data_IF_765961160226
#
_entry.id   IF_765961160226
#
_cell.length_a   1.000
_cell.length_b   1.000
_cell.length_c   1.000
_cell.angle_alpha   90.00
_cell.angle_beta   90.00
_cell.angle_gamma   90.00
#
_symmetry.space_group_name_H-M   'P 1'
#
loop_
_entity.id
_entity.type
_entity.pdbx_description
1 polymer ?
#
# COMPACT_ATOMS: atom_id res chain seq x y z
N UNK A 1 -22.33 35.39 -4.45
CA UNK A 1 -23.22 35.23 -4.80
C UNK A 1 -23.05 36.00 -6.65
N UNK A 2 -23.67 35.08 -6.42
CA UNK A 2 -23.88 34.37 -8.49
C UNK A 2 -25.30 35.37 -9.21
N UNK A 3 -24.34 36.97 -9.80
CA UNK A 3 -24.85 37.47 -10.57
C UNK A 3 -25.19 36.66 -12.21
N UNK A 4 -26.34 36.41 -12.37
CA UNK A 4 -27.00 36.09 -13.66
C UNK A 4 -27.51 37.59 -14.28
N UNK A 5 -26.89 37.28 -15.53
CA UNK A 5 -26.67 38.25 -16.75
C UNK A 5 -27.40 38.02 -17.34
N UNK A 6 -28.59 38.28 -17.66
CA UNK A 6 -29.56 38.13 -19.02
C UNK A 6 -28.91 38.91 -20.09
N UNK A 7 -28.93 38.71 -21.36
CA UNK A 7 -28.67 39.24 -22.67
C UNK A 7 -29.95 39.72 -23.23
N UNK A 8 -30.06 40.70 -23.95
CA UNK A 8 -31.68 40.79 -24.53
C UNK A 8 -31.35 40.04 -26.07
N UNK A 9 -32.55 39.48 -25.99
CA UNK A 9 -32.80 38.85 -27.19
C UNK A 9 -33.82 39.24 -28.50
N UNK A 10 -33.71 39.32 -29.87
CA UNK A 10 -34.19 39.97 -30.80
C UNK A 10 -35.10 38.52 -31.44
N UNK A 11 -35.86 38.38 -31.60
CA UNK A 11 -36.67 37.45 -32.51
C UNK A 11 -36.62 37.73 -33.85
N UNK A 12 -35.90 36.71 -34.83
CA UNK A 12 -36.80 36.57 -35.78
C UNK A 12 -36.32 35.42 -36.10
N UNK A 13 -37.85 34.26 -36.78
CA UNK A 13 -37.68 33.07 -37.57
C UNK A 13 -36.17 32.07 -37.45
N UNK A 14 -35.51 31.11 -36.87
CA UNK A 14 -34.98 30.11 -37.20
C UNK A 14 -35.09 29.46 -36.23
N UNK A 15 -34.50 27.84 -35.46
CA UNK A 15 -34.31 26.61 -34.76
C UNK A 15 -33.22 27.49 -34.26
N UNK A 16 -33.57 27.01 -32.74
CA UNK A 16 -32.93 27.69 -31.39
C UNK A 16 -31.86 26.77 -30.89
N UNK A 17 -30.89 27.05 -31.47
CA UNK A 17 -29.76 26.00 -30.28
C UNK A 17 -29.41 27.01 -29.35
N UNK A 18 -29.06 26.17 -28.43
CA UNK A 18 -29.19 27.17 -26.82
C UNK A 18 -27.52 26.27 -26.77
N UNK A 19 -26.70 27.09 -27.18
CA UNK A 19 -25.18 27.03 -26.78
C UNK A 19 -24.98 27.44 -25.33
N UNK A 20 -25.06 26.60 -24.38
CA UNK A 20 -24.75 26.94 -23.15
C UNK A 20 -22.89 26.65 -22.94
N UNK A 21 -22.17 28.42 -23.23
CA UNK A 21 -21.22 28.71 -22.85
C UNK A 21 -21.19 28.96 -21.71
N UNK A 22 -20.34 27.58 -20.78
CA UNK A 22 -19.58 27.69 -19.38
C UNK A 22 -18.56 28.44 -19.61
N UNK A 23 -18.52 29.82 -19.45
CA UNK A 23 -17.52 30.61 -18.97
C UNK A 23 -16.75 30.04 -17.67
N UNK A 24 -15.47 29.27 -17.45
CA UNK A 24 -14.79 29.60 -16.45
C UNK A 24 -14.83 29.95 -15.74
N UNK A 25 -15.33 30.01 -14.45
CA UNK A 25 -14.72 31.37 -13.40
C UNK A 25 -13.73 31.13 -13.08
N UNK A 26 -12.98 32.37 -13.20
CA UNK A 26 -11.16 32.65 -12.77
C UNK A 26 -12.27 32.29 -11.48
N UNK A 27 -11.48 30.62 -10.73
CA UNK A 27 -11.37 30.93 -9.43
C UNK A 27 -10.34 31.88 -9.13
N UNK A 28 -10.74 33.03 -7.81
CA UNK A 28 -9.55 33.73 -6.89
C UNK A 28 -8.90 32.65 -7.01
N UNK A 29 -7.81 32.36 -6.81
CA UNK A 29 -6.80 31.73 -5.95
C UNK A 29 -6.81 32.00 -4.65
N UNK A 30 -7.59 30.94 -3.54
CA UNK A 30 -7.72 31.14 -2.46
C UNK A 30 -6.03 30.59 -2.58
N UNK A 31 -5.74 31.84 -1.36
CA UNK A 31 -4.65 31.74 -0.96
C UNK A 31 -4.61 30.58 0.38
N UNK A 32 -4.31 30.09 0.00
CA UNK A 32 -4.10 28.79 0.99
C UNK A 32 -2.99 28.89 1.88
N UNK A 33 -3.34 29.30 2.89
CA UNK A 33 -2.01 29.40 4.59
C UNK A 33 -2.78 28.26 5.03
N UNK A 34 -1.94 27.47 4.71
CA UNK A 34 -1.59 26.41 5.40
C UNK A 34 -0.74 25.98 6.35
N UNK A 35 0.30 26.96 6.23
CA UNK A 35 1.56 26.65 7.22
C UNK A 35 1.57 27.04 8.80
N UNK A 36 0.31 27.17 9.27
CA UNK A 36 -0.25 27.63 10.28
C UNK A 36 0.10 26.93 11.15
N UNK A 37 0.89 26.18 11.90
CA UNK A 37 0.89 25.38 13.85
C UNK A 37 0.96 24.29 13.71
N UNK A 38 -0.09 23.68 12.54
CA UNK A 38 -0.28 21.77 12.34
C UNK A 38 1.20 21.79 12.29
N UNK A 39 1.89 20.59 13.37
CA UNK A 39 2.99 19.92 13.28
C UNK A 39 3.38 18.52 12.10
N UNK A 40 1.72 18.31 12.32
CA UNK A 40 1.81 16.56 11.65
C UNK A 40 0.32 16.19 10.51
N UNK A 41 1.28 16.22 9.63
CA UNK A 41 0.26 15.32 8.65
C UNK A 41 -0.05 13.84 8.83
N UNK A 42 -1.37 13.56 9.25
CA UNK A 42 -1.85 12.51 8.93
C UNK A 42 -2.44 11.31 7.53
N UNK A 43 -2.01 9.97 7.42
CA UNK A 43 -3.06 9.54 6.40
C UNK A 43 -3.92 8.29 7.40
N UNK A 44 -5.08 8.40 7.03
CA UNK A 44 -5.91 7.39 7.57
C UNK A 44 -6.71 6.26 6.61
N UNK A 45 -6.44 4.98 6.15
CA UNK A 45 -6.55 4.54 5.46
C UNK A 45 -8.72 4.15 5.38
N UNK A 46 -9.29 4.37 4.25
CA UNK A 46 -10.75 3.90 4.09
C UNK A 46 -10.77 2.87 3.93
N UNK A 47 -12.11 2.22 3.80
CA UNK A 47 -13.00 0.86 3.40
C UNK A 47 -12.08 0.80 2.18
N UNK A 48 -11.57 -0.41 1.58
CA UNK A 48 -11.05 -0.74 0.83
C UNK A 48 -12.25 -1.09 -0.37
N UNK A 49 -12.27 -0.38 -1.97
CA UNK A 49 -13.06 -0.87 -2.93
C UNK A 49 -13.02 -2.25 -3.99
N UNK A 50 -13.13 -2.96 -3.30
CA UNK A 50 -12.69 -4.57 -4.24
C UNK A 50 -13.67 -4.56 -4.77
N UNK A 51 -13.33 -5.12 -6.23
CA UNK A 51 -14.07 -6.12 -7.73
C UNK A 51 -14.54 -4.67 -8.25
N UNK A 52 -14.26 -2.62 -7.85
CA UNK A 52 -14.52 -1.73 -8.14
C UNK A 52 -13.18 -1.52 -9.65
N UNK A 53 -11.91 -2.16 -9.55
CA UNK A 53 -11.09 -1.45 -10.10
C UNK A 53 -10.98 -0.20 -9.84
N UNK A 54 -10.34 0.77 -10.81
CA UNK A 54 -10.18 2.44 -10.64
C UNK A 54 -8.72 2.88 -10.48
N UNK A 55 -8.07 1.83 -9.69
CA UNK A 55 -7.00 2.32 -8.94
C UNK A 55 -5.97 1.93 -9.91
N UNK A 56 -5.85 1.25 -10.43
CA UNK A 56 -4.85 1.03 -11.90
C UNK A 56 -4.83 -0.46 -12.73
N UNK A 57 -4.47 -1.07 -13.33
CA UNK A 57 -4.18 -1.63 -14.54
C UNK A 57 -2.92 -2.62 -14.79
N UNK A 58 -3.01 -3.83 -14.99
CA UNK A 58 -1.82 -4.62 -15.44
C UNK A 58 -1.87 -4.50 -17.07
N UNK A 59 -0.62 -4.37 -17.92
CA UNK A 59 -1.17 -4.26 -19.55
C UNK A 59 -0.44 -5.14 -19.89
N UNK A 60 -0.55 -5.91 -21.48
CA UNK A 60 0.33 -6.59 -22.42
C UNK A 60 1.45 -5.45 -23.37
N UNK A 61 1.93 -6.06 -24.10
CA UNK A 61 2.65 -5.24 -25.13
C UNK A 61 2.24 -4.51 -25.57
N UNK A 62 1.35 -5.23 -26.22
CA UNK A 62 0.19 -4.43 -27.28
C UNK A 62 -0.93 -3.02 -26.33
N UNK A 63 -1.01 -3.20 -24.82
CA UNK A 63 -1.44 -1.90 -24.07
C UNK A 63 -2.81 -2.05 -24.32
N UNK A 64 -3.02 -3.78 -24.01
CA UNK A 64 -4.57 -4.06 -23.52
C UNK A 64 -4.14 -4.61 -22.34
N UNK A 65 -5.77 -4.38 -21.46
CA UNK A 65 -5.73 -4.39 -20.05
C UNK A 65 -6.14 -5.97 -19.48
N UNK A 66 -4.60 -6.13 -18.61
CA UNK A 66 -4.60 -7.97 -18.71
C UNK A 66 -5.91 -8.01 -17.10
N UNK A 67 -5.96 -6.69 -16.39
CA UNK A 67 -6.22 -6.91 -15.38
C UNK A 67 -6.25 -5.47 -14.76
N UNK A 68 -7.25 -4.80 -14.05
CA UNK A 68 -7.91 -3.71 -13.52
C UNK A 68 -7.52 -3.93 -12.03
N UNK A 69 -6.79 -2.94 -10.95
CA UNK A 69 -6.37 -3.24 -9.76
C UNK A 69 -7.35 -2.13 -8.98
N UNK A 70 -7.67 -2.81 -7.68
CA UNK A 70 -8.81 -2.01 -6.86
C UNK A 70 -7.73 -1.15 -5.89
N UNK A 71 -8.98 0.25 -5.39
CA UNK A 71 -8.66 0.77 -4.86
C UNK A 71 -8.80 -0.11 -2.84
N UNK A 72 -7.78 -0.12 -2.37
CA UNK A 72 -7.41 -0.92 -1.37
C UNK A 72 -7.33 -2.83 -1.32
N UNK A 73 -6.62 -2.75 -2.57
CA UNK A 73 -6.00 -3.75 -2.89
C UNK A 73 -4.34 -4.06 -2.89
N UNK A 74 -4.26 -5.37 -2.08
CA UNK A 74 -2.78 -5.41 -2.71
C UNK A 74 -2.36 -6.73 -3.40
N UNK A 75 -1.56 -6.74 -4.49
CA UNK A 75 -1.41 -7.11 -5.21
C UNK A 75 0.54 -7.51 -5.05
N UNK A 76 0.47 -8.86 -5.45
CA UNK A 76 1.80 -9.18 -5.31
C UNK A 76 2.05 -10.59 -6.31
N UNK A 77 3.55 -10.95 -6.48
CA UNK A 77 3.99 -12.23 -7.06
C UNK A 77 4.12 -11.57 -8.79
N UNK A 78 4.87 -12.84 -9.57
CA UNK A 78 4.57 -13.02 -10.84
C UNK A 78 3.35 -13.63 -11.17
N UNK A 79 3.48 -14.01 -12.56
CA UNK A 79 2.55 -14.44 -13.34
C UNK A 79 1.76 -16.29 -12.90
N UNK A 80 3.19 -16.56 -11.80
CA UNK A 80 2.50 -17.97 -11.03
C UNK A 80 1.70 -18.08 -9.75
N UNK A 81 1.65 -16.72 -9.12
CA UNK A 81 0.74 -16.49 -7.41
C UNK A 81 -0.34 -17.73 -7.58
N UNK A 82 -0.28 -17.88 -6.45
CA UNK A 82 -1.67 -18.91 -6.36
C UNK A 82 -1.81 -18.68 -5.14
N UNK A 83 -1.71 -17.56 -4.49
CA UNK A 83 -2.55 -16.81 -3.82
C UNK A 83 -3.93 -16.55 -4.22
N UNK A 84 -5.01 -16.28 -4.07
CA UNK A 84 -6.26 -15.35 -4.62
C UNK A 84 -5.82 -13.61 -4.26
N UNK A 85 -5.92 -13.03 -5.27
CA UNK A 85 -5.71 -11.53 -5.61
C UNK A 85 -6.60 -10.51 -6.05
N UNK A 86 -6.81 -9.51 -5.16
CA UNK A 86 -6.08 -8.90 -4.11
C UNK A 86 -6.43 -9.01 -2.82
N UNK A 87 -5.21 -9.44 -2.01
CA UNK A 87 -5.63 -9.32 -0.50
C UNK A 87 -6.18 -8.44 0.20
N UNK A 88 -6.68 -8.25 0.61
CA UNK A 88 -7.84 -6.82 1.20
C UNK A 88 -7.16 -6.01 2.27
N UNK A 89 -6.78 -4.85 1.92
CA UNK A 89 -6.11 -4.31 2.53
C UNK A 89 -7.12 -3.25 3.99
N UNK A 90 -6.46 -3.41 5.25
CA UNK A 90 -7.13 -3.43 6.44
C UNK A 90 -7.14 -1.56 5.99
N UNK A 91 -8.95 -0.97 6.60
CA UNK A 91 -9.17 0.24 7.18
C UNK A 91 -9.00 0.76 8.74
N UNK A 92 -9.02 1.91 8.36
CA UNK A 92 -8.86 2.84 9.94
C UNK A 92 -7.18 2.75 10.10
N UNK A 93 -5.93 2.02 9.60
CA UNK A 93 -4.48 2.36 9.25
C UNK A 93 -4.38 3.58 9.47
N UNK A 94 -3.50 3.99 10.18
CA UNK A 94 -3.26 5.47 10.59
C UNK A 94 -2.16 5.63 10.40
N UNK A 95 -1.15 6.57 9.75
CA UNK A 95 0.48 7.35 9.70
C UNK A 95 0.44 8.68 10.11
N UNK A 96 1.27 8.95 10.89
CA UNK A 96 1.41 10.45 11.01
C UNK A 96 3.07 10.35 10.70
N UNK A 97 3.23 11.62 10.01
CA UNK A 97 4.14 12.39 9.88
C UNK A 97 4.67 13.53 10.19
N UNK A 98 5.89 14.18 11.03
CA UNK A 98 6.12 15.51 11.15
C UNK A 98 6.02 16.36 9.72
N UNK A 99 5.34 17.62 9.81
CA UNK A 99 6.01 18.78 9.14
C UNK A 99 7.06 19.03 9.79
N UNK A 100 8.19 18.83 8.49
CA UNK A 100 9.89 19.75 9.64
C UNK A 100 10.02 21.28 8.58
N UNK A 101 9.17 21.16 7.44
CA UNK A 101 9.45 22.58 6.89
C UNK A 101 7.90 22.70 6.25
N UNK A 102 7.42 23.68 6.17
CA UNK A 102 6.30 24.48 5.11
C UNK A 102 6.78 25.87 4.67
N UNK A 103 6.64 25.83 3.19
CA UNK A 103 6.63 27.10 2.59
C UNK A 103 5.71 27.36 2.47
N UNK A 104 5.56 29.06 3.36
CA UNK A 104 3.89 29.02 3.09
C UNK A 104 3.48 30.05 1.94
N UNK A 105 4.72 30.52 0.81
CA UNK A 105 4.48 30.91 -0.21
C UNK A 105 4.05 29.71 -1.75
N UNK A 106 4.32 29.00 -1.07
CA UNK A 106 4.18 27.23 -2.27
C UNK A 106 3.35 26.20 -2.09
N UNK A 107 2.96 26.69 -0.46
CA UNK A 107 2.73 25.20 0.37
C UNK A 107 3.31 23.55 0.25
N UNK A 108 4.55 23.78 -0.09
CA UNK A 108 5.88 22.62 0.27
C UNK A 108 6.02 22.61 1.08
N UNK A 109 5.66 21.35 1.33
CA UNK A 109 5.71 20.33 2.99
C UNK A 109 7.21 19.65 2.86
N UNK A 110 7.79 19.70 3.86
CA UNK A 110 9.47 18.50 3.93
C UNK A 110 8.05 17.98 5.09
N UNK A 111 8.72 16.04 4.98
CA UNK A 111 7.82 15.58 6.14
C UNK A 111 8.80 14.66 6.49
N UNK A 112 9.01 14.03 7.86
CA UNK A 112 9.56 13.15 8.87
C UNK A 112 9.35 12.22 9.63
N UNK A 113 9.92 11.49 9.89
CA UNK A 113 9.00 10.55 10.93
C UNK A 113 8.81 11.35 12.10
N UNK A 114 7.71 10.31 12.80
CA UNK A 114 6.92 10.81 13.77
C UNK A 114 7.37 9.21 15.07
N UNK A 115 7.46 9.65 16.32
CA UNK A 115 7.78 8.50 17.41
C UNK A 115 6.31 8.50 17.74
N UNK A 116 6.27 7.17 19.12
CA UNK A 116 5.25 7.35 19.62
C UNK A 116 5.00 8.27 20.81
N UNK A 117 6.22 9.11 21.30
CA UNK A 117 5.81 10.32 21.60
C UNK A 117 4.97 11.49 21.08
N UNK A 118 5.71 11.49 20.09
CA UNK A 118 4.67 12.51 19.00
C UNK A 118 3.41 12.03 18.16
N UNK A 119 3.20 11.07 18.27
CA UNK A 119 1.71 10.57 18.01
C UNK A 119 0.84 9.85 18.75
N UNK A 120 0.97 9.95 20.16
CA UNK A 120 0.59 9.08 21.19
C UNK A 120 0.26 7.08 21.06
N UNK A 121 1.19 6.78 20.00
CA UNK A 121 1.47 5.40 20.21
C UNK A 121 2.23 4.59 19.05
N UNK A 122 2.83 3.33 18.99
CA UNK A 122 3.45 2.87 18.70
C UNK A 122 3.07 2.24 17.08
N UNK A 123 1.50 2.32 17.05
CA UNK A 123 0.62 1.52 16.23
C UNK A 123 0.01 2.69 14.76
N UNK A 124 0.58 4.32 14.78
CA UNK A 124 0.18 5.15 14.13
C UNK A 124 1.86 6.00 14.09
N UNK A 125 2.37 5.80 14.31
CA UNK A 125 3.94 7.25 13.92
C UNK A 125 4.71 6.01 12.73
N UNK A 126 5.68 6.56 12.79
CA UNK A 126 6.83 6.61 11.37
C UNK A 126 8.40 6.22 11.34
N UNK A 127 8.53 6.13 12.86
CA UNK A 127 9.82 6.13 13.02
C UNK A 127 10.67 4.08 12.89
N UNK A 128 11.67 4.38 12.30
CA UNK A 128 12.31 2.88 12.36
C UNK A 128 12.40 1.85 13.54
N UNK A 129 13.10 2.66 14.40
CA UNK A 129 13.83 2.53 15.54
C UNK A 129 13.30 2.45 17.36
N UNK A 130 11.44 2.21 16.58
CA UNK A 130 10.73 2.05 18.37
C UNK A 130 10.59 0.48 18.39
N UNK A 131 10.91 0.21 20.04
CA UNK A 131 10.02 -0.63 20.84
C UNK A 131 9.11 -1.39 20.61
N UNK A 132 8.41 -2.27 20.45
CA UNK A 132 7.42 -2.68 19.80
C UNK A 132 6.99 -3.95 21.14
N UNK A 133 5.82 -3.61 22.32
CA UNK A 133 5.59 -4.22 22.85
C UNK A 133 4.78 -5.74 22.60
N UNK A 134 4.15 -5.59 21.78
CA UNK A 134 3.19 -6.30 21.07
C UNK A 134 3.88 -7.51 20.24
N UNK A 135 5.06 -7.13 19.78
CA UNK A 135 6.16 -8.15 19.08
C UNK A 135 7.61 -7.98 19.97
N UNK A 136 8.01 -8.37 21.06
CA UNK A 136 9.08 -8.39 21.37
C UNK A 136 10.38 -8.41 20.43
N UNK A 137 11.47 -7.86 20.78
CA UNK A 137 12.40 -8.23 19.63
C UNK A 137 12.13 -8.01 17.93
N UNK A 138 11.10 -6.76 17.71
CA UNK A 138 10.90 -6.50 16.40
C UNK A 138 10.33 -5.17 16.83
N UNK A 139 11.70 -3.97 16.04
CA UNK A 139 11.21 -2.62 16.27
C UNK A 139 10.67 -2.07 15.22
N UNK A 140 10.19 -0.71 15.52
CA UNK A 140 9.62 -0.10 13.73
C UNK A 140 8.12 0.33 14.31
N UNK A 141 7.58 1.36 13.83
CA UNK A 141 6.10 1.62 14.01
C UNK A 141 5.51 0.59 13.50
N UNK A 142 4.09 0.41 14.13
CA UNK A 142 3.34 -0.07 13.02
C UNK A 142 2.30 0.13 11.78
N UNK A 143 2.78 -0.58 11.24
CA UNK A 143 1.68 0.12 10.04
C UNK A 143 0.55 -0.46 9.47
N UNK A 144 -0.32 0.17 10.31
CA UNK A 144 -1.70 -0.44 9.90
C UNK A 144 -2.02 -1.62 10.57
N UNK A 145 -3.16 -2.27 10.63
CA UNK A 145 -3.66 -3.52 11.41
C UNK A 145 -3.20 -5.01 10.87
N UNK A 146 -2.50 -5.95 11.47
CA UNK A 146 -2.33 -7.22 10.66
C UNK A 146 -3.28 -7.60 9.37
N UNK A 147 -2.28 -7.76 8.66
CA UNK A 147 -3.23 -8.15 7.21
C UNK A 147 -3.25 -9.72 7.00
N UNK A 148 -4.36 -10.50 6.70
CA UNK A 148 -4.37 -11.44 6.76
C UNK A 148 -4.43 -11.80 5.05
N UNK A 149 -3.66 -12.60 4.94
CA UNK A 149 -3.93 -13.19 3.56
C UNK A 149 -4.19 -15.00 3.26
N UNK A 150 -5.56 -14.84 3.26
CA UNK A 150 -6.32 -16.32 3.30
C UNK A 150 -6.03 -17.02 1.67
N UNK A 151 -5.38 -18.49 1.65
CA UNK A 151 -5.39 -19.07 0.40
C UNK A 151 -6.33 -19.96 0.54
N UNK A 152 -7.50 -19.49 -0.30
CA UNK A 152 -8.45 -20.98 -0.42
C UNK A 152 -8.17 -21.99 -1.12
N UNK A 153 -7.20 -21.58 -2.01
CA UNK A 153 -7.02 -23.28 -2.94
C UNK A 153 -5.72 -23.82 -2.12
N UNK A 154 -5.11 -23.68 -0.91
CA UNK A 154 -4.17 -24.03 -0.04
C UNK A 154 -4.40 -23.32 1.32
N UNK A 155 -5.37 -23.85 2.21
CA UNK A 155 -5.53 -23.22 3.72
C UNK A 155 -4.55 -22.88 4.37
N UNK A 156 -3.92 -24.06 4.72
CA UNK A 156 -2.21 -24.05 5.19
C UNK A 156 -1.36 -23.24 4.47
N UNK A 157 -1.17 -23.09 3.12
CA UNK A 157 -0.18 -21.37 2.94
C UNK A 157 -0.97 -20.32 3.09
N UNK A 158 -1.78 -20.13 3.98
CA UNK A 158 -2.65 -18.99 4.25
C UNK A 158 -1.36 -18.10 5.21
N UNK A 159 -1.65 -16.75 5.28
CA UNK A 159 -0.35 -15.99 6.25
C UNK A 159 -1.17 -14.48 6.69
N UNK A 160 -0.53 -14.55 8.07
CA UNK A 160 -0.85 -13.02 8.88
C UNK A 160 0.50 -12.47 8.32
N UNK A 161 0.53 -11.58 7.95
CA UNK A 161 0.86 -10.74 8.07
C UNK A 161 1.18 -8.85 9.09
N UNK A 162 2.37 -9.22 9.65
CA UNK A 162 2.20 -7.67 10.45
C UNK A 162 3.68 -6.88 9.81
N UNK A 163 3.15 -5.49 9.63
CA UNK A 163 3.66 -4.65 8.82
C UNK A 163 4.44 -3.43 9.89
N UNK A 164 5.77 -3.40 9.74
CA UNK A 164 6.28 -2.28 10.54
C UNK A 164 7.11 -1.70 9.62
N UNK A 165 7.67 -0.23 10.31
CA UNK A 165 8.69 0.69 9.51
C UNK A 165 10.01 -0.02 9.84
N UNK A 166 10.21 0.10 8.58
CA UNK A 166 12.10 -0.57 9.02
C UNK A 166 13.49 0.92 9.07
N UNK A 167 12.66 1.91 8.50
CA UNK A 167 13.59 3.61 9.06
C UNK A 167 13.06 4.33 8.92
N UNK A 168 13.28 5.37 9.39
CA UNK A 168 12.43 6.55 9.86
C UNK A 168 11.76 7.36 8.33
N UNK A 169 10.39 7.27 8.63
CA UNK A 169 10.00 8.39 6.82
C UNK A 169 10.44 9.14 6.91
N UNK A 170 10.67 9.32 5.31
CA UNK A 170 10.98 10.62 5.17
C UNK A 170 9.71 11.46 3.45
N UNK A 171 9.72 12.53 3.21
CA UNK A 171 9.29 12.85 2.15
C UNK A 171 8.75 14.10 2.15
N UNK A 172 7.81 14.60 1.08
CA UNK A 172 7.53 16.04 0.69
C UNK A 172 6.23 15.67 -0.02
N UNK A 173 5.45 17.45 0.38
CA UNK A 173 4.22 17.27 -0.03
C UNK A 173 3.76 18.72 -0.27
N UNK A 174 2.18 18.88 -0.51
CA UNK A 174 2.00 20.46 -0.84
C UNK A 174 0.29 20.28 -0.31
N UNK A 175 0.50 21.27 0.78
CA UNK A 175 -0.99 21.53 1.33
C UNK A 175 -1.53 22.22 0.52
N UNK A 176 -1.64 22.94 -0.41
CA UNK A 176 -2.69 23.95 -1.47
C UNK A 176 -3.09 22.76 -2.29
N UNK A 177 -2.82 21.57 -2.54
CA UNK A 177 -3.96 20.51 -3.17
C UNK A 177 -4.00 18.99 -2.20
N UNK A 178 -2.97 18.88 -1.42
CA UNK A 178 -2.99 17.97 -0.88
C UNK A 178 -2.13 16.23 -0.96
N UNK A 179 -1.03 16.63 -2.56
CA UNK A 179 -0.38 15.63 -2.85
C UNK A 179 0.79 15.48 -1.44
N UNK A 180 1.25 14.11 -1.77
CA UNK A 180 2.09 13.61 -0.90
C UNK A 180 3.19 12.60 -1.71
N UNK A 181 4.53 12.23 -1.59
CA UNK A 181 5.31 11.24 -1.47
C UNK A 181 6.17 10.94 -0.42
N UNK A 182 5.71 9.82 0.01
CA UNK A 182 6.63 9.33 1.66
C UNK A 182 7.47 7.98 1.38
N UNK A 183 8.25 8.28 1.32
CA UNK A 183 9.27 6.82 1.63
C UNK A 183 9.23 6.34 3.01
N UNK A 184 8.57 5.39 2.82
CA UNK A 184 7.96 4.72 4.61
C UNK A 184 8.87 2.99 3.88
N UNK A 185 9.87 2.81 3.95
CA UNK A 185 10.24 1.32 4.23
C UNK A 185 9.59 0.43 5.18
N UNK A 186 8.96 -0.78 4.71
CA UNK A 186 8.73 -1.60 5.29
C UNK A 186 9.10 -3.02 5.87
N UNK A 187 9.27 -3.53 6.91
CA UNK A 187 9.39 -4.57 7.29
C UNK A 187 8.69 -5.34 7.43
N UNK A 188 7.87 -6.96 6.59
CA UNK A 188 6.64 -7.13 6.22
C UNK A 188 6.93 -8.57 6.98
N UNK A 189 6.80 -8.78 8.33
CA UNK A 189 6.78 -9.96 8.79
C UNK A 189 5.85 -10.90 8.44
N UNK A 190 5.78 -12.20 7.85
CA UNK A 190 5.25 -12.71 7.94
C UNK A 190 5.11 -14.24 8.44
N UNK A 191 3.50 -14.64 8.97
CA UNK A 191 3.54 -15.74 9.89
C UNK A 191 2.81 -16.88 9.10
N UNK A 192 3.35 -18.18 8.96
CA UNK A 192 2.33 -19.39 8.09
C UNK A 192 1.41 -19.73 9.17
N UNK A 193 0.62 -19.29 9.31
CA UNK A 193 -1.01 -19.28 10.40
C UNK A 193 -1.49 -20.10 10.03
N UNK A 194 -2.33 -20.89 8.75
CA UNK A 194 -3.17 -21.55 8.19
C UNK A 194 -4.26 -20.57 8.37
N UNK A 195 -5.31 -21.33 8.39
CA UNK A 195 -6.35 -21.27 8.77
C UNK A 195 -6.53 -21.43 10.81
N UNK A 196 -6.29 -19.86 11.69
CA UNK A 196 -5.96 -20.40 12.80
C UNK A 196 -7.58 -20.20 13.76
N UNK A 197 -8.65 -19.89 13.17
CA UNK A 197 -9.66 -19.70 13.88
C UNK A 197 -10.96 -20.43 13.21
N UNK A 198 -10.61 -21.98 13.20
CA UNK A 198 -11.42 -22.94 12.64
C UNK A 198 -13.16 -22.50 13.00
N UNK A 199 -13.44 -21.71 14.22
CA UNK A 199 -14.80 -21.22 14.91
C UNK A 199 -15.60 -20.70 14.23
N UNK A 200 -14.58 -18.86 13.07
CA UNK A 200 -15.21 -18.07 12.72
C UNK A 200 -14.95 -18.30 11.26
N UNK A 201 -16.32 -17.76 10.96
CA UNK A 201 -16.35 -18.33 8.95
C UNK A 201 -15.11 -17.85 8.36
N UNK A 202 -14.98 -17.99 7.26
CA UNK A 202 -13.85 -18.33 6.53
C UNK A 202 -12.41 -18.44 7.17
N UNK A 203 -11.17 -18.21 6.25
CA UNK A 203 -9.90 -18.34 6.76
C UNK A 203 -9.56 -17.32 7.71
N UNK A 204 -9.09 -17.86 8.42
CA UNK A 204 -8.57 -16.91 9.69
C UNK A 204 -6.93 -16.81 9.81
N UNK A 205 -6.13 -16.32 8.75
CA UNK A 205 -4.63 -16.44 9.03
C UNK A 205 -3.99 -15.58 10.27
N UNK A 206 -4.72 -14.42 10.20
CA UNK A 206 -4.72 -13.45 11.28
C UNK A 206 -5.83 -14.04 12.59
N UNK A 207 -5.36 -14.10 14.10
CA UNK A 207 -6.11 -13.80 14.93
C UNK A 207 -7.02 -12.43 15.11
N UNK A 208 -8.23 -12.94 15.44
CA UNK A 208 -9.26 -11.98 15.17
C UNK A 208 -9.79 -11.45 16.68
N UNK A 209 -10.28 -9.77 16.35
CA UNK A 209 -10.83 -9.63 17.74
C UNK A 209 -12.40 -8.90 17.58
N UNK A 210 -12.75 -10.11 18.40
CA UNK A 210 -14.16 -10.47 18.21
C UNK A 210 -14.73 -9.97 19.71
N UNK A 211 -16.09 -9.44 19.62
CA UNK A 211 -16.84 -8.85 21.20
C UNK A 211 -15.66 -8.70 21.84
N UNK A 212 -14.62 -7.17 21.38
CA UNK A 212 -13.62 -7.29 22.41
C UNK A 212 -12.82 -8.00 23.16
N UNK A 213 -12.58 -9.62 22.54
CA UNK A 213 -12.05 -10.49 22.68
C UNK A 213 -11.37 -11.09 21.95
N UNK A 214 -10.10 -11.43 21.93
CA UNK A 214 -8.99 -12.48 20.99
C UNK A 214 -9.36 -13.30 20.95
N UNK A 215 -9.43 -13.95 19.71
CA UNK A 215 -9.97 -15.08 19.25
C UNK A 215 -8.35 -15.75 18.28
N UNK A 216 -8.02 -16.66 18.85
CA UNK A 216 -6.74 -17.04 18.40
C UNK A 216 -5.01 -16.65 19.11
N UNK A 217 -4.26 -17.13 18.47
CA UNK A 217 -3.18 -16.38 18.78
C UNK A 217 -2.57 -16.40 20.26
N UNK A 218 -1.35 -16.32 20.87
CA UNK A 218 -1.52 -16.54 22.46
C UNK A 218 -1.76 -15.61 23.28
N UNK A 219 -3.10 -14.59 23.21
CA UNK A 219 -4.05 -13.69 23.79
C UNK A 219 -5.16 -14.29 23.74
N UNK A 220 -5.74 -15.53 22.85
CA UNK A 220 -6.86 -16.01 23.17
C UNK A 220 -7.52 -15.65 24.22
N UNK A 221 -8.60 -15.42 24.09
CA UNK A 221 -9.77 -14.89 25.57
C UNK A 221 -9.62 -14.02 26.31
N UNK A 222 -8.48 -13.22 25.72
CA UNK A 222 -7.98 -11.70 26.60
C UNK A 222 -8.47 -10.26 26.09
N UNK A 223 -8.94 -9.47 26.25
CA UNK A 223 -9.09 -8.28 25.96
C UNK A 223 -8.67 -7.62 24.68
N UNK A 224 -9.17 -7.11 23.86
CA UNK A 224 -8.59 -6.44 22.30
C UNK A 224 -9.66 -5.08 21.86
N UNK A 225 -8.88 -4.64 21.48
CA UNK A 225 -9.60 -3.60 20.42
C UNK A 225 -9.69 -3.68 19.06
N UNK A 226 -10.69 -3.90 18.11
CA UNK A 226 -10.12 -3.92 17.06
C UNK A 226 -9.88 -2.65 16.12
N UNK A 227 -9.11 -3.03 15.34
CA UNK A 227 -8.14 -1.99 14.37
C UNK A 227 -8.39 -1.66 13.35
N UNK A 228 -9.42 -2.60 12.83
CA UNK A 228 -9.91 -2.59 11.56
C UNK A 228 -11.23 -2.45 11.51
N UNK A 229 -12.14 -2.90 10.44
CA UNK A 229 -13.85 -2.36 10.47
C UNK A 229 -13.92 -4.11 10.19
N UNK A 230 -14.93 -4.49 11.07
CA UNK A 230 -15.68 -6.10 10.77
C UNK A 230 -16.09 -6.35 9.09
N UNK A 231 -16.77 -4.79 8.69
CA UNK A 231 -17.26 -4.79 7.63
C UNK A 231 -16.03 -5.04 6.12
N UNK A 232 -15.08 -5.29 6.54
CA UNK A 232 -14.26 -6.08 5.35
C UNK A 232 -14.27 -7.51 4.83
N UNK A 233 -14.64 -8.05 6.12
CA UNK A 233 -15.72 -9.74 5.53
C UNK A 233 -14.96 -10.49 6.71
N UNK A 234 -15.29 -11.69 6.34
CA UNK A 234 -14.76 -12.67 7.49
C UNK A 234 -13.64 -12.71 7.93
N UNK A 235 -12.26 -12.47 7.31
CA UNK A 235 -11.20 -12.34 7.84
C UNK A 235 -10.83 -11.44 8.77
N UNK A 236 -11.69 -10.64 9.18
CA UNK A 236 -11.68 -9.24 9.95
C UNK A 236 -12.50 -9.03 11.44
N UNK A 237 -12.47 -8.21 11.85
CA UNK A 237 -11.59 -7.60 12.23
C UNK A 237 -10.05 -8.22 13.13
N UNK A 238 -8.98 -7.47 12.88
CA UNK A 238 -7.57 -8.21 12.97
C UNK A 238 -7.27 -6.88 14.18
N UNK A 239 -6.04 -7.56 15.20
CA UNK A 239 -5.79 -6.60 16.19
C UNK A 239 -4.46 -6.55 16.65
N UNK A 240 -3.45 -5.74 16.82
CA UNK A 240 -2.60 -5.81 17.45
C UNK A 240 -2.47 -6.56 18.45
N UNK A 241 -3.48 -6.29 19.47
CA UNK A 241 -4.03 -6.59 20.63
C UNK A 241 -4.04 -8.40 20.84
N UNK A 242 -3.97 -8.80 19.67
CA UNK A 242 -4.31 -10.68 19.32
C UNK A 242 -3.13 -10.64 18.36
N UNK A 243 -1.75 -10.67 18.85
CA UNK A 243 -0.48 -10.68 17.87
C UNK A 243 -0.46 -12.19 17.21
N UNK A 244 -0.21 -12.56 16.41
CA UNK A 244 -0.26 -14.27 15.80
C UNK A 244 1.02 -14.71 16.24
N UNK A 245 0.69 -16.04 16.58
CA UNK A 245 1.61 -17.03 17.42
C UNK A 245 3.32 -16.84 16.48
N UNK A 246 4.51 -16.71 17.83
CA UNK A 246 5.63 -16.49 17.48
C UNK A 246 6.16 -17.35 16.85
N UNK A 247 5.92 -18.55 17.12
CA UNK A 247 6.26 -19.80 16.54
C UNK A 247 6.03 -20.41 15.04
N UNK A 248 5.08 -19.73 14.51
CA UNK A 248 4.21 -19.50 13.25
C UNK A 248 5.20 -18.56 12.21
N UNK A 249 6.44 -17.73 12.77
CA UNK A 249 6.89 -16.68 12.28
C UNK A 249 8.03 -17.48 11.15
N UNK A 250 8.00 -16.83 9.97
CA UNK A 250 9.02 -17.53 9.05
C UNK A 250 9.98 -16.77 8.00
N UNK A 251 9.88 -15.02 8.54
CA UNK A 251 10.67 -13.90 8.08
C UNK A 251 10.25 -12.81 8.26
N UNK A 252 10.72 -12.24 8.02
CA UNK A 252 10.24 -10.51 7.19
C UNK A 252 10.98 -10.13 6.47
N UNK A 253 10.32 -9.95 5.08
CA UNK A 253 10.55 -9.26 3.56
C UNK A 253 10.73 -7.93 3.90
N UNK A 254 12.10 -7.36 3.43
CA UNK A 254 12.04 -5.46 3.22
C UNK A 254 11.35 -5.25 1.85
N UNK A 255 10.36 -5.13 2.23
CA UNK A 255 9.31 -3.84 1.15
C UNK A 255 10.22 -2.45 0.99
N UNK A 256 10.69 -1.96 -0.06
CA UNK A 256 11.04 -0.18 -0.20
C UNK A 256 9.57 0.26 -0.53
N UNK A 257 8.75 0.52 0.60
CA UNK A 257 7.50 0.66 0.21
C UNK A 257 7.51 2.64 0.52
N UNK A 258 6.62 3.16 -0.81
CA UNK A 258 6.82 4.46 -1.37
C UNK A 258 5.55 4.83 -1.51
N UNK A 259 4.80 5.55 -0.80
CA UNK A 259 3.56 6.00 -1.01
C UNK A 259 3.80 7.23 -2.05
N UNK A 260 2.58 7.30 -3.13
CA UNK A 260 2.37 9.00 -3.69
C UNK A 260 1.19 8.69 -4.00
N UNK A 261 0.69 10.14 -4.00
CA UNK A 261 -0.61 10.50 -4.05
C UNK A 261 -0.82 10.24 -5.84
N UNK A 262 0.70 10.74 -6.97
CA UNK A 262 0.79 10.43 -7.80
C UNK A 262 0.57 9.20 -8.41
N UNK A 263 0.45 8.71 -9.76
CA UNK A 263 0.52 7.49 -10.35
C UNK A 263 2.10 6.93 -10.56
N UNK A 264 2.47 5.55 -9.69
CA UNK A 264 3.55 4.65 -10.13
C UNK A 264 2.97 4.40 -11.08
N UNK A 265 4.40 3.74 -11.89
CA UNK A 265 3.92 2.57 -13.25
C UNK A 265 5.84 1.92 -13.35
N UNK A 266 5.41 0.62 -13.43
CA UNK A 266 7.01 -0.44 -13.51
C UNK A 266 6.79 -0.90 -14.50
N UNK A 267 7.53 -0.99 -15.86
CA UNK A 267 7.81 -1.93 -16.50
C UNK A 267 8.75 -2.80 -16.75
N UNK A 268 7.96 -3.93 -17.36
CA UNK A 268 9.11 -5.19 -17.33
C UNK A 268 10.03 -5.07 -18.53
N UNK A 269 10.94 -6.30 -18.10
CA UNK A 269 12.24 -6.40 -19.38
C UNK A 269 11.56 -7.69 -19.66
N UNK A 270 12.49 -7.66 -20.77
CA UNK A 270 13.13 -9.37 -20.93
C UNK A 270 14.64 -9.36 -21.15
N UNK A 271 14.93 -10.70 -20.41
CA UNK A 271 16.55 -10.84 -19.58
C UNK A 271 17.05 -11.99 -20.44
N UNK A 272 17.60 -12.28 -20.50
CA UNK A 272 18.48 -13.35 -21.42
C UNK A 272 17.90 -14.95 -20.95
N UNK A 273 17.72 -14.70 -19.24
CA UNK A 273 17.07 -15.68 -18.63
C UNK A 273 15.90 -16.21 -18.33
N UNK A 274 14.94 -15.23 -18.49
CA UNK A 274 13.62 -14.74 -18.54
C UNK A 274 12.80 -14.02 -18.74
N UNK A 275 11.73 -13.98 -19.72
CA UNK A 275 10.87 -12.62 -20.45
C UNK A 275 10.02 -11.88 -19.07
N UNK A 276 9.58 -10.90 -19.05
CA UNK A 276 8.44 -10.54 -18.41
C UNK A 276 8.88 -9.82 -16.95
N UNK A 277 10.35 -9.66 -16.75
CA UNK A 277 10.61 -9.51 -15.55
C UNK A 277 10.15 -8.10 -14.80
N UNK A 278 10.19 -7.70 -13.72
CA UNK A 278 9.67 -6.25 -13.41
C UNK A 278 10.53 -6.18 -11.99
N UNK A 279 10.82 -7.44 -11.03
CA UNK A 279 11.52 -7.19 -10.20
C UNK A 279 12.59 -7.95 -10.26
N UNK A 280 13.84 -7.83 -10.56
CA UNK A 280 15.09 -8.97 -10.95
C UNK A 280 15.89 -8.97 -9.39
N UNK A 281 16.05 -10.27 -9.32
CA UNK A 281 17.20 -10.99 -8.19
C UNK A 281 18.55 -12.04 -8.41
N UNK A 282 19.23 -11.84 -8.27
CA UNK A 282 20.25 -12.60 -8.98
C UNK A 282 20.08 -14.15 -8.49
N UNK A 283 19.94 -14.67 -9.44
CA UNK A 283 19.27 -16.82 -9.20
C UNK A 283 20.62 -17.76 -10.04
N UNK A 284 20.38 -18.94 -9.82
CA UNK A 284 21.04 -19.93 -10.22
C UNK A 284 20.58 -20.18 -12.11
N UNK A 285 21.45 -20.13 -12.50
CA UNK A 285 20.76 -20.61 -14.00
C UNK A 285 20.18 -21.43 -14.63
N UNK A 286 20.10 -22.72 -13.31
CA UNK A 286 19.49 -24.41 -13.83
C UNK A 286 18.63 -24.27 -13.42
N UNK A 287 18.68 -24.03 -11.37
CA UNK A 287 17.15 -24.21 -10.63
C UNK A 287 16.76 -23.13 -10.37
N UNK A 288 16.65 -21.98 -10.73
CA UNK A 288 16.42 -20.59 -10.22
C UNK A 288 16.39 -20.02 -8.67
N UNK A 289 17.01 -21.15 -8.21
CA UNK A 289 17.54 -20.68 -6.93
C UNK A 289 18.06 -19.25 -6.93
N UNK A 290 17.24 -18.28 -5.24
CA UNK A 290 18.19 -17.02 -5.37
C UNK A 290 19.26 -16.75 -4.51
N UNK A 291 19.80 -16.17 -5.04
CA UNK A 291 21.06 -15.53 -4.00
C UNK A 291 20.79 -15.34 -2.34
N UNK A 292 21.12 -15.79 -1.38
CA UNK A 292 20.70 -15.26 -0.10
C UNK A 292 21.96 -14.51 0.71
N UNK A 293 22.09 -13.42 1.40
CA UNK A 293 20.69 -12.40 0.96
C UNK A 293 20.15 -12.03 -0.51
N UNK A 294 18.99 -11.60 -0.40
CA UNK A 294 18.60 -11.53 -1.70
C UNK A 294 19.57 -9.97 -2.84
N UNK A 295 20.04 -10.41 -3.79
CA UNK A 295 20.69 -9.33 -4.36
C UNK A 295 20.15 -8.75 -5.75
N UNK A 296 19.20 -7.27 -5.79
CA UNK A 296 18.65 -7.25 -6.44
C UNK A 296 19.27 -7.07 -8.01
N UNK A 297 18.42 -6.70 -9.01
CA UNK A 297 19.57 -6.58 -10.39
C UNK A 297 18.02 -5.96 -11.27
N UNK A 298 19.02 -5.66 -12.56
CA UNK A 298 17.99 -5.23 -13.70
C UNK A 298 18.76 -5.82 -14.88
N UNK A 299 19.79 -6.73 -14.70
CA UNK A 299 20.64 -7.02 -15.59
C UNK A 299 21.52 -8.45 -15.55
N UNK A 300 22.06 -9.51 -16.37
CA UNK A 300 22.75 -10.08 -15.49
C UNK A 300 23.91 -9.50 -14.85
N UNK A 301 24.58 -8.91 -15.84
CA UNK A 301 26.10 -7.94 -15.37
C UNK A 301 25.63 -7.26 -13.88
N UNK A 302 24.47 -7.42 -13.29
CA UNK A 302 23.73 -7.31 -12.27
C UNK A 302 24.55 -8.11 -11.11
N UNK A 303 24.68 -9.56 -12.07
CA UNK A 303 24.90 -10.53 -11.11
C UNK A 303 26.25 -11.12 -11.08
N UNK A 304 27.46 -10.50 -11.77
CA UNK A 304 28.88 -11.07 -11.67
C UNK A 304 29.62 -11.15 -10.62
N UNK A 305 28.96 -10.38 -9.13
CA UNK A 305 29.86 -10.37 -8.16
C UNK A 305 29.14 -11.25 -7.41
N UNK A 306 27.84 -11.89 -7.79
CA UNK A 306 27.03 -13.30 -6.53
C UNK A 306 27.52 -14.32 -7.58
N UNK A 307 28.64 -15.20 -7.05
CA UNK A 307 29.35 -16.19 -7.41
C UNK A 307 28.19 -17.42 -7.37
N UNK A 308 28.25 -18.56 -8.67
CA UNK A 308 26.77 -19.07 -8.68
C UNK A 308 25.79 -18.65 -8.52
N UNK A 309 25.10 -17.35 -8.61
CA UNK A 309 23.82 -17.02 -9.24
C UNK A 309 23.88 -15.83 -10.82
N UNK A 310 24.50 -16.53 -11.62
CA UNK A 310 24.60 -15.35 -12.50
C UNK A 310 23.39 -14.97 -13.25
N UNK A 311 22.67 -15.22 -13.31
CA UNK A 311 21.17 -15.19 -13.83
C UNK A 311 20.65 -13.65 -12.97
N UNK A 312 19.85 -13.12 -13.44
CA UNK A 312 18.69 -11.72 -13.31
C UNK A 312 17.38 -12.16 -13.50
N UNK A 313 16.67 -12.94 -12.21
CA UNK A 313 15.32 -12.76 -12.73
C UNK A 313 14.41 -12.78 -11.37
N UNK A 314 12.82 -13.20 -11.89
CA UNK A 314 12.04 -12.83 -10.74
C UNK A 314 11.71 -14.46 -10.63
N UNK A 315 10.92 -14.75 -9.72
CA UNK A 315 10.26 -15.88 -9.79
C UNK A 315 9.62 -16.89 -10.97
N UNK A 316 8.49 -16.22 -11.26
CA UNK A 316 7.79 -16.42 -12.66
C UNK A 316 7.80 -14.83 -13.17
N UNK A 317 8.19 -14.86 -14.31
CA UNK A 317 8.07 -13.42 -15.43
C UNK A 317 6.18 -13.42 -14.95
N UNK A 318 5.66 -12.33 -15.44
CA UNK A 318 4.40 -11.58 -15.33
C UNK A 318 4.56 -10.86 -14.15
N UNK A 319 3.21 -10.66 -13.49
CA UNK A 319 2.96 -9.73 -12.64
C UNK A 319 1.20 -10.44 -12.38
N UNK A 320 0.85 -10.73 -10.76
CA UNK A 320 -0.34 -10.91 -10.24
C UNK A 320 -1.41 -12.05 -11.13
N UNK A 321 -0.37 -12.84 -11.58
CA UNK A 321 -1.34 -14.11 -12.42
C UNK A 321 -1.48 -13.67 -14.01
N UNK A 322 -0.69 -12.74 -13.97
CA UNK A 322 -0.94 -12.30 -15.65
C UNK A 322 0.80 -12.27 -16.36
N UNK A 323 0.43 -12.56 -17.70
CA UNK A 323 1.60 -12.18 -18.33
C UNK A 323 1.57 -11.01 -18.82
N UNK A 324 1.89 -9.79 -17.58
CA UNK A 324 2.07 -8.50 -17.69
C UNK A 324 3.33 -7.78 -18.56
N UNK A 325 3.69 -6.55 -18.79
CA UNK A 325 4.64 -5.42 -19.22
C UNK A 325 4.52 -4.71 -18.44
N UNK A 326 3.39 -4.24 -17.46
CA UNK A 326 3.14 -3.09 -17.22
C UNK A 326 2.48 -2.99 -16.46
N UNK A 327 2.71 -2.30 -15.38
CA UNK A 327 1.74 -1.97 -14.11
C UNK A 327 1.93 -0.84 -13.64
N UNK A 328 0.48 0.05 -13.76
CA UNK A 328 0.16 1.10 -12.86
C UNK A 328 -0.88 1.39 -11.70
N UNK A 329 -0.38 1.67 -11.22
CA UNK A 329 -1.19 2.68 -10.29
C UNK A 329 -0.98 4.01 -10.25
N UNK A 330 -2.58 4.52 -9.88
CA UNK A 330 -3.29 5.55 -10.08
C UNK A 330 -3.61 6.59 -8.43
N UNK A 331 -2.76 7.11 -7.95
CA UNK A 331 -3.06 7.98 -7.33
C UNK A 331 -3.78 9.03 -7.20
N UNK A 332 -4.67 9.60 -6.23
CA UNK A 332 -5.44 11.15 -6.40
C UNK A 332 -4.97 11.69 -5.19
N UNK A 333 -4.92 12.95 -5.45
CA UNK A 333 -4.15 14.20 -3.77
C UNK A 333 -5.95 14.75 -3.50
N UNK A 334 -5.85 14.97 -2.42
CA UNK A 334 -6.63 15.59 -1.65
C UNK A 334 -7.71 16.76 -2.91
N UNK A 335 -7.05 17.48 -3.59
CA UNK A 335 -7.24 18.39 -4.64
C UNK A 335 -8.01 19.51 -3.90
N UNK A 336 -7.96 19.92 -2.78
CA UNK A 336 -7.87 21.14 -1.76
C UNK A 336 -6.98 21.27 -0.91
N UNK A 337 -7.40 23.04 -0.38
CA UNK A 337 -6.60 23.09 0.44
C UNK A 337 -6.79 22.38 1.89
N UNK A 338 -5.14 22.09 2.66
CA UNK A 338 -5.51 21.40 3.45
C UNK A 338 -5.57 21.80 5.11
N UNK A 339 -5.30 23.05 5.02
CA UNK A 339 -5.30 24.25 6.06
C UNK A 339 -6.36 24.85 6.13
N UNK A 340 -7.53 23.71 6.40
CA UNK A 340 -8.80 23.87 7.17
C UNK A 340 -8.67 22.90 8.13
N UNK A 341 -7.68 22.15 8.32
CA UNK A 341 -7.67 20.96 9.23
C UNK A 341 -8.64 19.75 9.17
N UNK A 342 -9.42 19.83 7.78
CA UNK A 342 -10.67 18.93 7.61
C UNK A 342 -9.67 17.38 7.33
N UNK A 343 -10.87 16.22 7.41
CA UNK A 343 -9.90 15.15 6.50
C UNK A 343 -10.57 15.65 4.95
N UNK A 344 -9.76 15.28 4.18
CA UNK A 344 -10.15 14.77 2.69
C UNK A 344 -9.80 13.92 2.23
N UNK A 345 -10.27 13.37 1.00
CA UNK A 345 -10.58 12.42 0.71
C UNK A 345 -9.01 12.45 0.00
N UNK A 346 -8.09 11.25 -0.69
CA UNK A 346 -6.69 11.03 -0.95
C UNK A 346 -6.54 9.61 -1.70
N UNK A 347 -5.79 9.10 -2.04
CA UNK A 347 -5.49 7.64 -2.69
C UNK A 347 -3.92 8.15 -2.80
N UNK A 348 -3.17 7.02 -1.67
CA UNK A 348 -1.90 7.04 -2.04
C UNK A 348 -1.23 5.53 -2.85
N UNK A 349 -0.61 5.49 -3.68
CA UNK A 349 -0.30 4.00 -4.29
C UNK A 349 0.84 3.71 -4.24
N UNK A 350 1.30 2.78 -4.48
CA UNK A 350 2.80 1.91 -4.22
C UNK A 350 3.13 1.14 -5.43
N UNK A 351 3.92 0.49 -6.13
CA UNK A 351 4.28 -0.10 -6.80
C UNK A 351 5.88 -0.21 -6.61
N UNK A 352 6.30 -1.83 -5.91
CA UNK A 352 7.75 -2.41 -5.45
C UNK A 352 8.00 -3.76 -5.98
N UNK A 353 9.08 -3.95 -5.26
CA UNK A 353 9.38 -5.38 -5.72
C UNK A 353 9.29 -5.94 -4.60
N UNK A 354 9.07 -7.07 -4.05
CA UNK A 354 8.69 -8.26 -2.85
C UNK A 354 10.50 -9.29 -3.25
N UNK A 355 10.90 -8.77 -2.11
CA UNK A 355 11.93 -10.19 -2.23
C UNK A 355 11.83 -11.36 -1.77
N UNK A 356 13.02 -12.46 -2.43
CA UNK A 356 12.41 -13.45 -1.78
C UNK A 356 12.10 -13.81 -0.23
N UNK A 357 11.50 -14.46 0.37
CA UNK A 357 11.44 -14.95 2.01
C UNK A 357 12.26 -15.84 2.17
N UNK A 358 12.86 -16.89 1.54
CA UNK A 358 13.60 -18.10 1.55
C UNK A 358 12.61 -19.33 2.16
N UNK A 359 11.80 -19.17 2.28
CA UNK A 359 9.97 -20.31 2.72
C UNK A 359 10.07 -20.33 1.67
N UNK A 360 10.13 -21.99 1.33
CA UNK A 360 9.66 -22.31 0.00
C UNK A 360 8.60 -22.63 0.16
N UNK A 361 7.78 -22.78 0.85
CA UNK A 361 6.21 -22.32 1.16
C UNK A 361 5.66 -21.22 0.92
N UNK A 362 6.26 -20.22 1.15
CA UNK A 362 5.05 -18.87 0.86
C UNK A 362 6.00 -17.80 -0.41
N UNK A 363 6.63 -18.49 -0.65
CA UNK A 363 7.76 -18.14 -1.70
C UNK A 363 6.95 -18.80 -3.29
N UNK A 364 6.58 -20.24 -3.01
CA UNK A 364 5.55 -20.94 -3.65
C UNK A 364 4.29 -20.00 -3.86
N UNK A 365 3.56 -20.38 -3.11
CA UNK A 365 2.37 -19.69 -3.19
C UNK A 365 1.82 -17.94 -3.59
N UNK A 366 3.09 -17.22 -3.07
CA UNK A 366 3.16 -16.08 -3.39
C UNK A 366 3.72 -15.76 -4.36
N UNK A 367 4.28 -16.82 -5.41
CA UNK A 367 5.25 -16.23 -6.91
C UNK A 367 6.42 -15.40 -6.29
N UNK A 368 7.33 -15.60 -5.24
CA UNK A 368 8.39 -14.52 -4.58
C UNK A 368 9.77 -15.04 -4.75
N UNK A 369 10.70 -14.36 -5.49
CA UNK A 369 10.31 -12.76 -5.52
C UNK A 369 9.51 -12.30 -6.61
N UNK A 370 8.62 -11.62 -6.84
CA UNK A 370 7.86 -11.09 -7.88
C UNK A 370 7.29 -9.17 -7.44
N UNK A 371 6.45 -8.49 -8.67
CA UNK A 371 6.12 -7.06 -8.28
C UNK A 371 5.28 -7.22 -6.82
N UNK A 372 4.95 -5.96 -6.61
CA UNK A 372 3.91 -5.71 -5.55
C UNK A 372 3.16 -4.47 -5.80
N UNK A 373 2.06 -4.15 -5.69
CA UNK A 373 1.45 -3.22 -5.95
C UNK A 373 0.12 -3.22 -5.16
N UNK A 374 0.01 -1.77 -5.02
CA UNK A 374 -1.22 -1.10 -3.89
C UNK A 374 -1.57 -0.14 -4.03
N UNK A 375 -2.82 0.26 -4.02
CA UNK A 375 -3.50 1.83 -3.78
C UNK A 375 -4.20 2.04 -2.46
N UNK A 376 -4.49 2.97 -1.89
CA UNK A 376 -4.57 2.51 -0.36
C UNK A 376 -5.68 3.74 -0.25
N UNK A 377 -6.80 4.02 -0.78
CA UNK A 377 -7.82 4.77 -0.90
C UNK A 377 -7.90 5.31 1.07
N UNK A 378 -8.04 6.73 1.37
CA UNK A 378 -8.43 7.01 2.98
C UNK A 378 -8.50 8.53 2.80
N UNK A 379 -8.29 8.88 3.67
CA UNK A 379 -7.99 10.33 4.34
C UNK A 379 -6.97 11.23 5.07
N UNK A 380 -6.62 12.26 3.88
CA UNK A 380 -5.72 12.95 4.74
C UNK A 380 -6.10 14.27 5.69
N UNK A 381 -5.53 14.76 6.39
CA UNK A 381 -5.45 15.75 7.26
C UNK A 381 -4.18 16.25 8.18
N UNK A 382 -4.30 17.89 8.54
CA UNK A 382 -3.88 17.95 9.20
C UNK A 382 -3.84 17.72 10.57
N UNK A 383 -2.73 17.22 11.78
CA UNK A 383 -3.01 17.01 13.14
C UNK A 383 -2.23 18.82 13.88
N UNK A 384 -3.24 18.62 14.92
CA UNK A 384 -2.58 19.76 15.76
C UNK A 384 -1.51 19.55 16.41
#
# INVERSE_FOLDING_TARGET
MTGLRCGKVALSGGIMLIALSLTAGTSLAQTCSCCTASPQLSFTTGTPQIGGGGCGTTKDSGGAILRRLDCGGLYFGGAGVGVPLPAVVPDLGQSILNITACSASTGALTLGATTPADSGSNRNCSAGGVSNPEYPGKNGCLFGPPLPIPNASSPATSSCVVNRVAQNATGSGNCTNGSSSVNLPLLSDIYLTGDLVSNVPGIQPCPVCLNGTCNGGPRSGLPCTPADSASLGAAYPTSHDCPPPPTLFIGSLSIPFSLSTGPQTKTSVDLPAQQFVFCGYCATQVTGTFQNPPRPCTSDANCSAASGFPTCRQRTGGAFGQAARTITETGSPAGVCLGDGAAHNATEVSVFCVPPSFNATADAAGDLPGPGAVALPGQTRFLP
#
